data_IF_378054626163
#
_entry.id   IF_378054626163
#
_cell.length_a   1.000
_cell.length_b   1.000
_cell.length_c   1.000
_cell.angle_alpha   90.00
_cell.angle_beta   90.00
_cell.angle_gamma   90.00
#
_symmetry.space_group_name_H-M   'P 1'
#
loop_
_entity.id
_entity.type
_entity.pdbx_description
1 polymer ?
#
# COMPACT_ATOMS: atom_id res chain seq x y z
N UNK A 1 0.41 29.08 -10.39
CA UNK A 1 0.98 27.55 -10.39
C UNK A 1 -0.19 26.34 -10.95
N UNK A 2 -0.02 26.18 -11.82
CA UNK A 2 -1.03 25.05 -12.79
C UNK A 2 -0.62 24.00 -11.90
N UNK A 3 -2.21 23.27 -11.10
CA UNK A 3 -2.19 22.16 -10.42
C UNK A 3 -2.29 21.15 -11.53
N UNK A 4 -1.02 20.49 -11.63
CA UNK A 4 -1.13 19.09 -12.37
C UNK A 4 -2.22 18.19 -12.50
N UNK A 5 -2.89 17.99 -13.52
CA UNK A 5 -4.32 17.08 -13.55
C UNK A 5 -3.70 16.05 -13.78
N UNK A 6 -4.07 14.84 -13.35
CA UNK A 6 -3.70 13.56 -13.85
C UNK A 6 -5.04 13.14 -14.27
N UNK A 7 -5.01 12.21 -15.41
CA UNK A 7 -5.81 12.18 -16.16
C UNK A 7 -6.94 10.77 -15.66
N UNK A 8 -7.73 10.65 -15.85
CA UNK A 8 -8.88 9.83 -15.23
C UNK A 8 -8.61 8.17 -15.54
N UNK A 9 -7.72 7.86 -16.90
CA UNK A 9 -7.57 6.71 -17.29
C UNK A 9 -5.84 6.47 -16.22
N UNK A 10 -5.10 7.64 -16.17
CA UNK A 10 -3.97 7.27 -15.17
C UNK A 10 -4.65 6.51 -13.73
N UNK A 11 -5.58 7.51 -13.49
CA UNK A 11 -6.19 7.38 -11.81
C UNK A 11 -6.77 5.57 -12.03
N UNK A 12 -7.19 5.01 -12.83
CA UNK A 12 -8.33 3.61 -13.26
C UNK A 12 -6.86 2.59 -12.87
N UNK A 13 -5.85 3.28 -13.80
CA UNK A 13 -4.52 2.14 -13.80
C UNK A 13 -4.21 2.05 -12.12
N UNK A 14 -3.72 3.31 -11.61
CA UNK A 14 -3.29 3.07 -10.02
C UNK A 14 -4.21 2.45 -9.10
N UNK A 15 -5.63 2.16 -9.73
CA UNK A 15 -6.48 1.65 -8.56
C UNK A 15 -6.52 0.19 -8.67
N UNK A 16 -6.21 -0.13 -10.51
CA UNK A 16 -6.19 -1.78 -10.88
C UNK A 16 -4.89 -1.82 -10.37
N UNK A 17 -3.45 -0.80 -9.83
CA UNK A 17 -2.47 -1.51 -9.55
C UNK A 17 -2.58 -1.86 -7.95
N UNK A 18 -3.08 -0.66 -7.43
CA UNK A 18 -3.75 -1.31 -6.08
C UNK A 18 -4.54 -2.42 -5.70
N UNK A 19 -5.50 -2.94 -6.07
CA UNK A 19 -6.24 -4.14 -6.26
C UNK A 19 -5.20 -5.25 -7.08
N UNK A 20 -4.49 -5.23 -7.73
CA UNK A 20 -3.60 -5.91 -7.97
C UNK A 20 -2.46 -6.37 -7.34
N UNK A 21 -2.00 -5.58 -6.47
CA UNK A 21 -1.21 -5.80 -5.50
C UNK A 21 -1.65 -6.55 -4.32
N UNK A 22 -2.84 -6.30 -3.97
CA UNK A 22 -3.78 -6.54 -2.86
C UNK A 22 -4.12 -8.01 -2.85
N UNK A 23 -5.13 -8.29 -4.50
CA UNK A 23 -4.83 -10.17 -4.34
C UNK A 23 -3.59 -10.68 -4.58
N UNK A 24 -2.14 -10.15 -4.74
CA UNK A 24 -1.47 -10.60 -5.01
C UNK A 24 -0.93 -10.76 -3.50
N UNK A 25 -0.41 -9.83 -2.66
CA UNK A 25 -0.02 -9.92 -1.24
C UNK A 25 -1.04 -11.19 -0.13
N UNK A 26 -2.47 -11.41 -0.59
CA UNK A 26 -3.31 -12.25 0.09
C UNK A 26 -3.35 -13.58 -0.93
N UNK A 27 -2.77 -13.48 -2.10
CA UNK A 27 -2.89 -14.90 -2.63
C UNK A 27 -1.67 -16.05 -2.72
N UNK A 28 -0.06 -15.26 -2.74
CA UNK A 28 0.80 -15.59 -3.26
C UNK A 28 1.55 -15.76 -1.68
N UNK A 29 2.48 -17.36 -1.98
CA UNK A 29 3.07 -17.70 -0.74
C UNK A 29 4.69 -16.26 -0.53
N UNK A 30 4.55 -15.71 -1.56
CA UNK A 30 5.61 -14.62 -1.67
C UNK A 30 5.06 -13.23 -0.72
N UNK A 31 3.46 -13.02 -0.83
CA UNK A 31 2.68 -12.29 -0.76
C UNK A 31 2.61 -12.03 1.12
N UNK A 32 2.84 -12.97 1.30
CA UNK A 32 2.63 -13.27 2.88
C UNK A 32 3.93 -12.48 3.52
N UNK A 33 4.98 -12.25 2.91
CA UNK A 33 6.34 -11.24 3.39
C UNK A 33 5.52 -9.90 3.55
N UNK A 34 4.20 -9.55 2.70
CA UNK A 34 4.15 -8.39 3.19
C UNK A 34 2.68 -8.48 3.28
N UNK A 35 2.32 -9.36 4.03
CA UNK A 35 1.01 -9.50 5.15
C UNK A 35 0.80 -8.71 6.03
N UNK A 36 -0.34 -8.29 6.05
CA UNK A 36 -1.32 -7.63 7.55
C UNK A 36 0.02 -8.36 8.63
N UNK A 37 0.02 -9.58 9.25
CA UNK A 37 0.05 -10.82 9.56
C UNK A 37 1.80 -10.99 10.31
N UNK A 38 1.96 -9.60 9.80
CA UNK A 38 3.58 -9.56 10.37
C UNK A 38 3.72 -9.35 12.49
N UNK A 39 4.35 -10.11 12.58
CA UNK A 39 4.52 -10.33 14.13
C UNK A 39 5.47 -9.86 14.66
N UNK A 40 5.43 -8.43 15.30
CA UNK A 40 6.21 -8.42 16.12
C UNK A 40 7.69 -8.58 16.83
N UNK A 41 8.42 -8.33 16.10
CA UNK A 41 10.10 -8.06 16.92
C UNK A 41 10.07 -7.10 17.99
N UNK A 42 10.91 -7.12 19.02
CA UNK A 42 11.15 -6.53 19.76
C UNK A 42 11.18 -5.02 20.11
N UNK A 43 11.10 -4.39 18.37
CA UNK A 43 11.13 -3.09 18.31
C UNK A 43 9.86 -2.48 17.97
N UNK A 44 8.96 -2.84 18.15
CA UNK A 44 7.48 -2.04 17.82
C UNK A 44 7.24 -2.05 16.35
N UNK A 45 8.13 -2.12 15.67
CA UNK A 45 7.98 -1.58 14.27
C UNK A 45 6.68 -2.59 13.21
N UNK A 46 6.81 -3.73 14.31
CA UNK A 46 5.66 -4.62 13.28
C UNK A 46 4.02 -3.62 13.30
N UNK A 47 3.69 -2.80 14.22
CA UNK A 47 2.51 -1.85 14.55
C UNK A 47 2.68 -1.26 13.51
N UNK A 48 3.50 -0.46 13.05
CA UNK A 48 3.62 0.74 12.03
C UNK A 48 3.15 0.26 10.58
N UNK A 49 3.97 -1.10 10.03
CA UNK A 49 3.64 -1.71 9.15
C UNK A 49 2.29 -2.32 8.78
N UNK A 50 1.63 -3.37 9.65
CA UNK A 50 0.23 -3.09 9.81
C UNK A 50 -0.78 -1.99 9.89
N UNK A 51 -0.48 -0.96 10.77
CA UNK A 51 -0.92 0.45 10.47
C UNK A 51 -1.15 0.64 8.65
N UNK A 52 -0.02 0.91 7.67
CA UNK A 52 0.42 0.61 6.58
C UNK A 52 -0.59 -0.04 5.84
N UNK A 53 -0.83 -1.01 5.76
CA UNK A 53 -1.90 -1.40 4.86
C UNK A 53 -2.77 -1.70 4.89
N UNK A 54 -3.70 -1.18 6.58
CA UNK A 54 -4.74 -0.67 6.45
C UNK A 54 -4.93 0.49 5.97
N UNK A 55 -4.00 1.48 5.91
CA UNK A 55 -4.16 2.63 5.28
C UNK A 55 -4.13 2.39 3.52
N UNK A 56 -3.79 1.45 3.46
CA UNK A 56 -3.17 0.90 1.98
C UNK A 56 -5.07 0.15 1.58
N UNK A 57 -5.55 -0.38 2.26
CA UNK A 57 -7.29 -0.66 2.44
C UNK A 57 -7.67 0.54 2.08
N UNK A 58 -7.64 1.39 3.05
CA UNK A 58 -8.37 2.89 3.18
C UNK A 58 -8.71 3.61 1.54
N UNK A 59 -7.33 3.32 1.62
CA UNK A 59 -7.09 4.50 -0.38
C UNK A 59 -7.91 3.75 -1.17
N UNK A 60 -8.07 2.69 -1.35
CA UNK A 60 -9.33 1.99 -2.39
C UNK A 60 -10.51 2.85 -2.17
N UNK A 61 -11.65 3.13 -1.34
CA UNK A 61 -12.49 4.17 -1.29
C UNK A 61 -12.27 5.51 -1.71
N UNK A 62 -10.85 6.24 -1.11
CA UNK A 62 -10.61 7.05 -2.04
C UNK A 62 -9.87 6.73 -3.35
N UNK A 63 -9.22 6.20 -3.93
CA UNK A 63 -9.06 6.26 -5.64
C UNK A 63 -10.22 5.93 -5.81
N UNK A 64 -11.78 5.38 -5.69
CA UNK A 64 -12.63 5.40 -6.26
C UNK A 64 -13.23 6.37 -6.06
N UNK A 65 -13.31 7.20 -4.87
CA UNK A 65 -13.73 8.88 -5.38
C UNK A 65 -13.09 9.81 -5.94
N UNK A 66 -11.70 9.61 -6.18
CA UNK A 66 -10.81 10.50 -6.76
C UNK A 66 -11.28 10.26 -8.55
N UNK A 67 -11.76 9.16 -8.74
CA UNK A 67 -12.69 9.14 -10.27
C UNK A 67 -13.37 10.08 -10.69
N UNK A 68 -14.70 10.61 -9.16
CA UNK A 68 -15.42 11.43 -10.10
C UNK A 68 -14.71 12.78 -9.02
N UNK A 69 -13.76 13.08 -8.24
CA UNK A 69 -13.06 14.23 -7.85
C UNK A 69 -11.90 14.12 -7.99
N UNK A 70 -11.76 15.09 -8.93
CA UNK A 70 -10.23 15.25 -9.73
C UNK A 70 -9.44 15.85 -8.75
N UNK A 71 -9.58 16.61 -8.22
CA UNK A 71 -9.05 17.19 -6.73
C UNK A 71 -8.20 16.17 -6.06
N UNK A 72 -8.90 15.02 -5.68
CA UNK A 72 -8.61 14.15 -4.78
C UNK A 72 -7.34 13.01 -5.71
N UNK A 73 -7.14 13.00 -7.08
CA UNK A 73 -6.40 12.82 -8.00
C UNK A 73 -4.63 12.13 -6.80
N UNK A 74 -4.58 13.74 -7.48
CA UNK A 74 -2.97 13.98 -6.33
C UNK A 74 -2.52 13.51 -5.50
N UNK A 75 -3.46 13.39 -4.55
CA UNK A 75 -3.54 12.98 -3.04
C UNK A 75 -3.57 11.33 -3.12
N UNK A 76 -4.33 10.76 -3.91
CA UNK A 76 -4.44 9.90 -4.05
C UNK A 76 -2.99 9.22 -4.58
N UNK A 77 -2.89 9.34 -5.70
CA UNK A 77 -1.23 8.93 -6.33
C UNK A 77 -0.28 8.91 -5.55
N UNK A 78 -0.24 10.11 -4.46
CA UNK A 78 0.93 10.48 -3.36
C UNK A 78 0.91 9.26 -2.35
N UNK A 79 -0.31 8.96 -1.75
CA UNK A 79 -0.51 8.57 -0.78
C UNK A 79 -0.11 6.67 -0.86
N UNK A 80 -0.51 6.51 -1.86
CA UNK A 80 -0.66 5.38 -2.92
C UNK A 80 1.35 4.84 -2.94
N UNK A 81 1.83 5.94 -3.66
CA UNK A 81 3.44 5.76 -4.31
C UNK A 81 4.04 5.97 -2.59
N UNK A 82 3.29 6.58 -1.37
CA UNK A 82 4.04 6.29 -0.13
C UNK A 82 3.92 5.01 0.52
N UNK A 83 2.36 4.18 0.36
CA UNK A 83 2.70 2.94 0.31
C UNK A 83 3.16 1.67 -0.01
N UNK A 84 3.56 1.90 -1.80
CA UNK A 84 4.40 0.98 -1.99
C UNK A 84 5.81 1.28 -1.65
N UNK A 85 5.98 2.41 -1.64
CA UNK A 85 8.14 2.48 -1.30
C UNK A 85 7.80 1.49 0.17
N UNK A 86 6.99 2.04 1.21
CA UNK A 86 7.20 1.89 2.64
C UNK A 86 6.49 0.31 2.46
N UNK A 87 6.23 -0.50 1.11
CA UNK A 87 6.15 -2.11 0.78
C UNK A 87 7.43 -2.52 0.60
N UNK A 88 8.24 -1.97 -0.39
CA UNK A 88 9.56 -2.18 -0.81
C UNK A 88 10.88 -2.57 0.46
N UNK A 89 10.30 -1.01 1.34
CA UNK A 89 10.90 -1.44 2.22
C UNK A 89 10.96 -2.10 3.88
N UNK A 90 9.73 -2.90 3.93
CA UNK A 90 9.15 -4.08 4.76
C UNK A 90 10.05 -5.32 4.11
N UNK A 91 10.52 -5.42 3.10
CA UNK A 91 11.03 -6.54 3.02
C UNK A 91 12.44 -6.64 3.32
N UNK A 92 13.33 -5.57 3.14
CA UNK A 92 14.75 -5.03 3.49
C UNK A 92 14.76 -5.28 5.08
N UNK A 93 13.88 -5.03 6.00
CA UNK A 93 13.43 -5.02 7.16
C UNK A 93 13.88 -6.35 7.69
N UNK A 94 12.44 -7.39 6.56
CA UNK A 94 12.61 -8.28 7.13
C UNK A 94 14.06 -9.34 6.69
N UNK A 95 14.23 -8.87 5.59
CA UNK A 95 15.91 -9.76 5.73
C UNK A 95 17.12 -8.91 6.38
N UNK A 96 16.76 -7.75 7.16
CA UNK A 96 17.48 -7.63 7.94
C UNK A 96 17.27 -7.83 9.60
N UNK A 97 16.43 -9.17 9.46
CA UNK A 97 15.93 -9.45 10.88
C UNK A 97 15.17 -8.59 11.98
N UNK A 98 14.55 -7.81 11.55
CA UNK A 98 13.71 -6.82 12.46
C UNK A 98 12.16 -6.89 12.26
N UNK A 99 11.91 -7.73 11.14
CA UNK A 99 9.78 -8.28 11.46
C UNK A 99 10.16 -9.99 11.12
N UNK A 100 9.22 -10.43 11.52
CA UNK A 100 8.67 -11.34 11.20
C UNK A 100 7.34 -11.92 10.55
N UNK A 101 7.33 -12.27 9.37
CA UNK A 101 5.61 -12.55 8.77
C UNK A 101 5.14 -13.38 8.79
N UNK A 102 4.49 -14.13 9.71
CA UNK A 102 4.01 -15.74 9.32
C UNK A 102 2.72 -14.92 8.87
N UNK A 103 2.77 -15.87 7.79
CA UNK A 103 1.58 -16.04 6.84
C UNK A 103 0.00 -16.29 7.69
N UNK A 104 -0.80 -16.26 6.94
CA UNK A 104 -2.24 -16.93 7.81
C UNK A 104 -1.75 -18.63 7.79
#
# INVERSE_FOLDING_TARGET
>A
MSVPIIPGRVTTGLILLQLGILIWTLTTAAGHFFSMFCAVGDDGMGDAFSSLHFVFLLLLPLGLASLRFSRLRIVYAVILLVSLATLTQQRAMMEAGHLHCEGP
#
